data_IF_710431108605
#
_entry.id   IF_710431108605
#
_cell.length_a   1.000
_cell.length_b   1.000
_cell.length_c   1.000
_cell.angle_alpha   90.00
_cell.angle_beta   90.00
_cell.angle_gamma   90.00
#
_symmetry.space_group_name_H-M   'P 1'
#
loop_
_entity.id
_entity.type
_entity.pdbx_description
1 polymer ?
#
# COMPACT_ATOMS: atom_id res chain seq x y z
N UNK A 1 -16.99 -12.80 -4.65
CA UNK A 1 -15.66 -11.86 -5.12
C UNK A 1 -14.69 -11.13 -4.50
N UNK A 2 -13.97 -11.10 -4.26
CA UNK A 2 -12.78 -10.10 -3.59
C UNK A 2 -12.84 -9.08 -4.00
N UNK A 3 -12.96 -7.94 -3.36
CA UNK A 3 -12.97 -6.68 -4.03
C UNK A 3 -11.60 -6.08 -3.94
N UNK A 4 -10.72 -6.19 -3.43
CA UNK A 4 -9.37 -5.76 -3.51
C UNK A 4 -8.23 -6.59 -4.09
N UNK A 5 -8.30 -7.94 -4.85
CA UNK A 5 -8.25 -7.83 -6.32
C UNK A 5 -8.50 -7.86 -7.31
N UNK A 6 -9.02 -6.96 -7.57
CA UNK A 6 -9.61 -6.13 -8.83
C UNK A 6 -8.90 -4.24 -8.81
N UNK A 7 -9.08 -4.33 -7.26
CA UNK A 7 -8.25 -2.42 -7.33
C UNK A 7 -7.06 -3.04 -7.76
N UNK A 8 -6.19 -4.00 -7.10
CA UNK A 8 -4.61 -4.03 -7.18
C UNK A 8 -4.41 -4.45 -8.66
N UNK A 9 -5.04 -5.24 -9.84
CA UNK A 9 -4.77 -5.61 -10.95
C UNK A 9 -5.19 -4.25 -11.93
N UNK A 10 -6.25 -3.19 -11.50
CA UNK A 10 -6.46 -2.31 -12.01
C UNK A 10 -4.87 -0.93 -12.28
N UNK A 11 -4.65 -1.27 -10.64
CA UNK A 11 -3.25 -0.15 -10.04
C UNK A 11 -2.43 -1.12 -10.53
N UNK A 12 -2.08 -2.17 -10.79
CA UNK A 12 -0.55 -2.68 -11.64
C UNK A 12 -0.83 -2.24 -12.97
N UNK A 13 -2.18 -2.58 -13.75
CA UNK A 13 -2.30 -2.38 -15.21
C UNK A 13 -1.82 -0.95 -15.34
N UNK A 14 -2.40 -0.02 -14.97
CA UNK A 14 -1.73 1.42 -14.82
C UNK A 14 -0.49 1.84 -14.41
N UNK A 15 -0.02 1.07 -13.61
CA UNK A 15 1.45 1.92 -12.85
C UNK A 15 2.26 1.00 -14.27
N UNK A 16 2.42 -0.86 -14.98
CA UNK A 16 3.15 -0.86 -15.92
C UNK A 16 2.61 0.54 -17.09
N UNK A 17 1.66 0.81 -17.65
CA UNK A 17 1.24 1.86 -18.29
C UNK A 17 2.54 3.11 -17.74
N UNK A 18 2.38 3.45 -16.85
CA UNK A 18 2.87 5.02 -16.26
C UNK A 18 4.27 5.19 -15.72
N UNK A 19 4.45 3.62 -15.09
CA UNK A 19 6.38 3.59 -14.77
C UNK A 19 6.41 2.57 -15.42
N UNK A 20 7.15 1.92 -16.78
CA UNK A 20 7.41 1.15 -17.10
C UNK A 20 8.37 -0.02 -17.03
N UNK A 21 9.60 1.12 -16.25
CA UNK A 21 11.04 0.89 -16.12
C UNK A 21 11.27 -0.50 -15.21
N UNK A 22 9.61 -0.70 -13.99
CA UNK A 22 9.39 -1.96 -13.85
C UNK A 22 8.17 -2.96 -14.03
N UNK A 23 8.73 -3.72 -13.36
CA UNK A 23 7.70 -4.94 -13.67
C UNK A 23 7.31 -5.09 -12.16
N UNK A 24 5.59 -4.72 -12.75
CA UNK A 24 4.72 -4.81 -11.95
C UNK A 24 4.17 -6.19 -11.26
N UNK A 25 3.73 -6.45 -10.37
CA UNK A 25 3.35 -7.75 -9.99
C UNK A 25 2.07 -7.54 -8.32
N UNK A 26 1.04 -7.83 -8.28
CA UNK A 26 0.47 -8.12 -7.50
C UNK A 26 0.11 -9.21 -6.59
N UNK A 27 0.14 -9.03 -5.26
CA UNK A 27 0.27 -10.18 -4.11
C UNK A 27 1.59 -10.85 -4.30
N UNK A 28 2.49 -9.81 -4.47
CA UNK A 28 4.36 -10.31 -4.43
C UNK A 28 4.47 -10.18 -3.01
N UNK A 29 5.78 -11.60 -2.46
CA UNK A 29 5.88 -11.88 -1.32
C UNK A 29 7.73 -12.14 -1.75
N UNK A 30 8.41 -11.77 -0.55
CA UNK A 30 9.56 -12.58 -0.90
C UNK A 30 9.63 -13.93 -0.72
N UNK A 31 10.77 -14.59 -1.03
CA UNK A 31 11.11 -15.75 -1.02
C UNK A 31 10.90 -16.64 0.47
N UNK A 32 10.11 -17.65 0.55
CA UNK A 32 10.06 -18.08 1.72
C UNK A 32 8.77 -17.61 2.84
N UNK A 33 8.83 -16.38 2.21
CA UNK A 33 7.68 -15.12 3.32
C UNK A 33 6.34 -15.91 2.97
N UNK A 34 5.43 -15.91 4.22
CA UNK A 34 3.83 -16.10 3.70
C UNK A 34 2.65 -14.67 4.32
N UNK A 35 3.81 -13.67 4.03
CA UNK A 35 3.33 -12.29 3.78
C UNK A 35 3.27 -12.02 2.54
N UNK A 36 2.16 -10.84 1.94
CA UNK A 36 2.23 -10.53 0.60
C UNK A 36 2.11 -9.23 0.88
N UNK A 37 2.28 -8.34 -0.26
CA UNK A 37 2.20 -6.94 -0.62
C UNK A 37 1.13 -6.71 -1.51
N UNK A 38 0.18 -5.61 -1.69
CA UNK A 38 -0.86 -5.55 -2.65
C UNK A 38 -0.14 -5.27 -3.65
N UNK A 39 0.74 -4.71 -4.10
CA UNK A 39 1.01 -4.26 -5.51
C UNK A 39 3.31 -3.96 -5.60
N UNK A 40 3.51 -4.82 -6.16
CA UNK A 40 5.11 -4.60 -5.79
C UNK A 40 6.13 -4.30 -7.58
N UNK A 41 6.42 -3.49 -6.97
CA UNK A 41 7.39 -2.85 -8.56
C UNK A 41 8.92 -3.51 -8.32
N UNK A 42 9.37 -4.13 -9.36
CA UNK A 42 10.85 -4.78 -9.66
C UNK A 42 11.51 -4.36 -10.37
N UNK A 43 12.77 -4.78 -10.20
CA UNK A 43 13.81 -4.15 -11.17
C UNK A 43 14.00 -5.46 -12.55
N UNK A 44 14.76 -4.94 -13.26
CA UNK A 44 14.95 -5.94 -14.54
C UNK A 44 15.61 -7.18 -13.83
N UNK A 45 15.89 -7.24 -12.81
CA UNK A 45 16.74 -8.54 -11.77
C UNK A 45 15.88 -9.21 -10.97
N UNK A 46 14.43 -8.81 -10.86
CA UNK A 46 13.56 -9.21 -10.33
C UNK A 46 13.38 -8.62 -8.93
N UNK A 47 14.65 -8.11 -8.33
CA UNK A 47 14.11 -7.36 -6.90
C UNK A 47 13.39 -6.25 -6.49
N UNK A 48 12.82 -6.31 -5.29
CA UNK A 48 12.05 -5.69 -5.08
C UNK A 48 12.28 -4.03 -5.14
N UNK A 49 11.61 -3.04 -5.68
CA UNK A 49 12.24 -1.57 -5.68
C UNK A 49 10.57 -0.62 -5.10
N UNK A 50 9.63 -1.00 -5.23
CA UNK A 50 8.96 -0.51 -4.72
C UNK A 50 8.07 -1.34 -4.70
N UNK A 51 7.52 -1.40 -2.96
CA UNK A 51 6.32 -1.91 -2.80
C UNK A 51 5.06 -0.59 -2.10
N UNK A 52 3.47 -1.42 -2.69
CA UNK A 52 2.39 -0.84 -2.10
C UNK A 52 1.51 -1.48 -1.36
N UNK A 53 1.04 -1.35 -0.42
CA UNK A 53 -0.20 -1.04 0.05
C UNK A 53 -1.73 -0.25 0.40
N UNK A 54 -2.43 -0.94 -0.09
CA UNK A 54 -3.61 -0.41 -0.41
C UNK A 54 -4.83 -0.58 0.46
N UNK A 55 -4.70 0.39 1.57
CA UNK A 55 -5.49 0.60 2.41
C UNK A 55 -7.52 0.62 2.69
N UNK A 56 -8.28 0.64 1.99
CA UNK A 56 -9.28 0.58 1.70
C UNK A 56 -10.32 0.72 2.90
N UNK A 57 -10.17 -0.47 3.68
CA UNK A 57 -11.26 -0.62 4.80
C UNK A 57 -10.20 -1.97 5.91
N UNK A 58 -9.15 -1.33 5.96
CA UNK A 58 -8.29 -2.51 7.18
C UNK A 58 -8.80 -2.30 8.31
N UNK A 59 -8.68 -3.05 8.53
CA UNK A 59 -8.79 -3.04 10.46
C UNK A 59 -7.49 -2.60 11.16
N UNK A 60 -6.11 -2.80 11.02
CA UNK A 60 -5.01 -2.45 11.29
C UNK A 60 -3.72 -2.22 9.90
N UNK A 61 -4.01 -1.41 9.66
CA UNK A 61 -3.03 -1.23 8.33
C UNK A 61 -1.37 -1.08 9.26
N UNK A 62 -1.15 -1.05 10.56
CA UNK A 62 0.05 -0.92 10.35
C UNK A 62 0.73 -2.43 10.97
N UNK A 63 -0.14 -3.31 10.59
CA UNK A 63 0.77 -5.34 10.47
C UNK A 63 1.09 -4.99 9.09
N UNK A 64 1.00 -4.04 8.03
CA UNK A 64 1.66 -3.69 6.93
C UNK A 64 3.22 -3.26 6.70
N UNK A 65 2.99 -2.32 8.02
CA UNK A 65 3.92 -1.81 7.72
C UNK A 65 5.27 -2.20 8.60
N UNK A 66 5.00 -3.40 9.77
CA UNK A 66 5.65 -4.12 10.51
C UNK A 66 6.40 -5.22 9.84
N UNK A 67 5.50 -5.57 8.98
CA UNK A 67 5.88 -7.24 8.34
C UNK A 67 6.90 -6.90 7.10
N UNK A 68 7.12 -6.16 6.99
CA UNK A 68 8.13 -5.10 5.99
C UNK A 68 9.14 -4.93 6.50
N UNK A 69 9.24 -3.81 7.93
CA UNK A 69 10.09 -3.98 8.94
C UNK A 69 11.13 -5.21 9.51
N UNK A 70 9.92 -6.18 9.74
CA UNK A 70 10.72 -7.24 9.71
C UNK A 70 11.21 -7.95 8.99
N UNK A 71 10.91 -8.02 7.75
CA UNK A 71 12.02 -8.24 6.36
C UNK A 71 12.94 -8.09 6.66
N UNK A 72 13.01 -6.53 6.02
CA UNK A 72 14.00 -5.62 5.85
C UNK A 72 15.52 -6.09 7.16
N UNK A 73 14.90 -6.36 8.66
CA UNK A 73 16.16 -6.64 9.92
C UNK A 73 16.81 -8.06 9.19
N UNK A 74 16.07 -8.92 8.48
CA UNK A 74 16.44 -10.38 8.34
C UNK A 74 17.00 -10.33 6.96
N UNK A 75 16.85 -9.47 6.20
CA UNK A 75 17.24 -9.28 4.41
C UNK A 75 18.86 -8.81 4.49
N UNK A 76 19.72 -9.89 3.95
CA UNK A 76 21.38 -9.13 4.18
C UNK A 76 21.77 -8.52 3.04
N UNK A 77 20.91 -8.51 1.77
CA UNK A 77 20.93 -7.32 0.74
C UNK A 77 20.81 -6.06 1.05
N UNK A 78 21.75 -5.56 0.90
CA UNK A 78 22.01 -3.75 0.84
C UNK A 78 21.09 -3.28 -0.50
N UNK A 79 20.07 -2.95 -0.36
CA UNK A 79 18.86 -2.53 -1.21
C UNK A 79 18.27 -1.44 -0.49
N UNK A 80 18.06 -0.12 -1.02
CA UNK A 80 16.98 0.71 -1.35
C UNK A 80 15.58 0.25 -1.83
N UNK A 81 14.29 0.44 -0.37
CA UNK A 81 13.08 0.08 -1.43
C UNK A 81 11.95 1.11 -0.83
N UNK A 82 11.31 1.69 -1.16
CA UNK A 82 10.15 2.49 -1.35
C UNK A 82 8.61 1.85 -0.85
N UNK A 83 8.18 1.94 0.63
CA UNK A 83 7.52 1.17 0.95
C UNK A 83 6.26 2.64 0.92
N UNK A 84 4.91 2.66 -0.15
CA UNK A 84 3.86 3.03 -0.14
C UNK A 84 2.59 2.51 0.19
N UNK A 85 2.22 3.50 1.34
CA UNK A 85 1.27 2.72 2.02
C UNK A 85 -0.05 4.06 1.85
N UNK A 86 -1.11 3.13 0.70
CA UNK A 86 -1.90 4.50 0.22
C UNK A 86 -3.65 3.87 1.24
N UNK A 87 -3.69 5.24 2.00
CA UNK A 87 -5.21 5.16 2.69
C UNK A 87 -6.50 5.75 1.74
N UNK A 88 -7.49 5.18 1.61
CA UNK A 88 -8.78 5.53 1.17
C UNK A 88 -9.18 6.61 2.50
N UNK A 89 -9.89 7.72 1.51
CA UNK A 89 -10.37 8.73 2.42
C UNK A 89 -11.55 8.16 3.77
N UNK A 90 -11.25 7.39 3.93
CA UNK A 90 -12.08 6.30 5.57
C UNK A 90 -11.10 6.53 6.31
N UNK A 91 -9.78 6.73 6.31
CA UNK A 91 -9.08 7.08 7.24
C UNK A 91 -8.69 8.49 7.17
N UNK A 92 -8.49 9.44 6.06
CA UNK A 92 -7.60 11.06 6.23
C UNK A 92 -9.11 11.63 6.42
N UNK A 93 -10.25 11.67 6.49
CA UNK A 93 -10.92 12.48 6.20
C UNK A 93 -12.24 12.28 7.46
N UNK A 94 -11.83 12.07 8.73
CA UNK A 94 -12.78 12.06 9.83
C UNK A 94 -12.54 13.20 10.39
N UNK A 95 -13.44 14.05 10.23
CA UNK A 95 -14.11 15.06 11.04
C UNK A 95 -15.34 14.59 11.81
N UNK A 96 -15.79 13.11 11.26
CA UNK A 96 -16.80 12.49 12.34
C UNK A 96 -16.48 11.56 12.69
N UNK A 97 -16.92 11.73 14.70
CA UNK A 97 -16.37 11.27 15.73
C UNK A 97 -16.48 9.22 15.46
N UNK A 98 -17.52 9.06 14.75
CA UNK A 98 -17.48 7.46 13.96
C UNK A 98 -16.26 7.20 13.41
N UNK A 99 -15.58 8.18 12.71
CA UNK A 99 -13.91 7.39 12.04
C UNK A 99 -13.01 7.80 12.46
N UNK A 100 -12.97 8.50 13.82
CA UNK A 100 -11.85 8.50 14.96
C UNK A 100 -10.87 7.35 15.14
N UNK A 101 -11.52 6.09 15.12
CA UNK A 101 -10.95 4.76 14.99
C UNK A 101 -9.70 4.48 13.96
N UNK A 102 -10.31 4.84 12.94
CA UNK A 102 -9.65 4.52 11.68
C UNK A 102 -8.62 6.00 11.49
N UNK A 103 -8.50 7.32 11.89
CA UNK A 103 -7.72 8.17 11.91
C UNK A 103 -6.72 7.95 12.81
N UNK A 104 -6.65 7.03 13.90
CA UNK A 104 -5.81 6.92 15.37
C UNK A 104 -5.29 5.65 14.41
N UNK A 105 -5.71 4.76 13.46
CA UNK A 105 -4.72 3.78 12.74
C UNK A 105 -3.92 4.41 11.74
N UNK A 106 -4.16 5.10 10.82
CA UNK A 106 -3.49 5.90 10.15
C UNK A 106 -2.23 6.90 10.86
N UNK A 107 -2.70 7.21 11.93
CA UNK A 107 -1.59 8.33 12.93
C UNK A 107 -0.06 7.13 13.26
N UNK A 108 -1.19 5.43 13.76
CA UNK A 108 0.06 5.23 13.99
C UNK A 108 0.81 4.04 12.91
N UNK A 109 0.02 4.05 11.61
CA UNK A 109 0.97 3.79 10.46
C UNK A 109 2.19 4.80 10.18
N UNK A 110 1.87 5.83 10.53
CA UNK A 110 2.79 6.86 10.12
C UNK A 110 3.99 6.74 10.86
N UNK A 111 3.77 6.98 12.33
CA UNK A 111 4.39 6.82 13.65
C UNK A 111 5.05 5.16 13.19
N UNK A 112 5.33 4.20 13.27
CA UNK A 112 5.65 2.88 13.21
C UNK A 112 6.59 3.00 11.57
N UNK A 113 5.63 3.47 10.49
CA UNK A 113 6.60 3.88 9.37
C UNK A 113 8.04 4.94 9.85
N UNK A 114 8.03 5.72 10.23
CA UNK A 114 9.15 7.03 10.45
C UNK A 114 9.61 5.78 11.55
N UNK A 115 9.52 5.07 12.26
CA UNK A 115 10.41 4.44 13.12
C UNK A 115 11.39 3.48 12.52
N UNK A 116 10.80 2.93 11.55
CA UNK A 116 11.45 2.09 10.36
C UNK A 116 12.06 2.10 9.55
N UNK A 117 11.78 4.29 8.79
CA UNK A 117 12.84 4.31 8.31
C UNK A 117 14.29 4.78 9.58
N UNK A 118 14.00 5.49 10.62
CA UNK A 118 15.03 5.42 11.35
C UNK A 118 16.21 4.33 11.95
N UNK A 119 15.57 3.26 11.87
CA UNK A 119 16.14 2.07 11.83
C UNK A 119 17.47 1.47 11.02
N UNK A 120 18.21 1.67 11.59
CA UNK A 120 19.74 1.97 10.70
C UNK A 120 20.88 0.37 11.03
N UNK A 121 19.53 -0.82 11.82
CA UNK A 121 19.99 -1.58 11.92
C UNK A 121 19.51 -2.55 11.03
N UNK A 122 18.55 -2.36 10.65
CA UNK A 122 17.84 -3.43 8.81
C UNK A 122 19.15 -3.42 7.72
N UNK A 123 19.44 -4.40 7.55
CA UNK A 123 20.14 -4.72 5.95
C UNK A 123 18.98 -4.01 4.69
N UNK A 124 18.14 -3.93 4.89
CA UNK A 124 17.60 -2.86 3.46
C UNK A 124 17.20 -1.16 4.23
N UNK A 125 17.24 -0.61 3.59
CA UNK A 125 17.15 0.64 3.65
C UNK A 125 15.54 0.96 3.13
N UNK A 126 14.62 1.09 3.83
CA UNK A 126 13.33 1.50 3.70
C UNK A 126 12.77 3.36 3.68
N UNK A 127 12.84 3.39 2.69
CA UNK A 127 11.73 4.60 2.36
C UNK A 127 10.04 4.92 2.37
N UNK A 128 9.70 5.43 3.62
CA UNK A 128 8.39 5.15 3.69
C UNK A 128 7.40 6.37 3.28
N UNK A 129 6.44 6.29 2.85
CA UNK A 129 5.61 7.54 2.14
C UNK A 129 4.06 7.04 2.12
N UNK A 130 3.07 8.19 2.77
CA UNK A 130 1.81 7.65 2.45
C UNK A 130 1.03 8.75 1.69
N UNK A 131 0.04 7.76 0.86
CA UNK A 131 -0.96 8.52 -0.15
C UNK A 131 -2.23 8.65 0.24
N UNK A 132 -2.72 9.82 0.28
CA UNK A 132 -4.11 10.00 0.85
C UNK A 132 -4.96 9.74 -0.21
N UNK A 133 -5.96 8.57 -0.71
CA UNK A 133 -6.77 8.62 -1.73
C UNK A 133 -7.96 9.59 -1.69
N UNK A 134 -8.19 10.05 -2.85
CA UNK A 134 -10.05 11.00 -2.75
C UNK A 134 -11.37 10.00 -2.43
N UNK A 135 -10.77 8.79 -2.83
CA UNK A 135 -11.63 7.28 -3.07
C UNK A 135 -12.09 6.55 -1.32
N UNK A 136 -13.40 6.35 -1.09
CA UNK A 136 -13.69 5.64 0.07
C UNK A 136 -14.98 4.68 -0.58
N UNK A 137 -14.40 3.57 -0.63
CA UNK A 137 -15.62 1.89 -0.59
C UNK A 137 -16.08 2.74 -0.04
N UNK A 138 -17.87 2.10 -0.96
CA UNK A 138 -19.02 2.25 -0.36
C UNK A 138 -19.04 1.20 0.73
N UNK A 139 -19.66 1.48 2.14
CA UNK A 139 -19.62 0.43 3.32
C UNK A 139 -21.66 0.37 3.47
N UNK A 140 -22.15 -0.89 3.55
CA UNK A 140 -23.60 -1.31 3.86
C UNK A 140 -23.79 -0.90 5.28
N UNK A 141 -24.95 -0.96 6.13
CA UNK A 141 -25.55 -0.42 7.45
C UNK A 141 -24.36 -0.83 8.93
N UNK A 142 -24.01 -2.43 8.12
CA UNK A 142 -22.88 -3.56 9.05
C UNK A 142 -21.57 -3.15 8.63
N UNK A 143 -21.20 -2.15 8.20
CA UNK A 143 -19.87 -1.84 7.45
C UNK A 143 -19.19 -2.98 6.37
N UNK A 144 -20.09 -3.74 6.04
CA UNK A 144 -19.72 -4.94 4.46
C UNK A 144 -19.59 -3.57 3.67
N UNK A 145 -18.57 -4.16 2.50
CA UNK A 145 -18.47 -2.94 1.58
C UNK A 145 -19.41 -3.52 0.40
N UNK A 146 -20.68 -2.93 -0.49
CA UNK A 146 -21.52 -2.68 -1.38
C UNK A 146 -20.75 -3.11 -2.49
N UNK A 147 -21.84 -3.77 -3.42
CA UNK A 147 -20.69 -3.83 -4.66
C UNK A 147 -20.52 -2.25 -5.16
N UNK A 148 -19.75 -1.90 -5.18
CA UNK A 148 -19.71 -0.52 -6.47
C UNK A 148 -19.49 -0.63 -8.31
N UNK A 149 -20.15 0.26 -8.65
CA UNK A 149 -19.28 0.22 -10.13
C UNK A 149 -18.13 0.10 -10.56
N UNK A 150 -17.50 -0.46 -11.80
CA UNK A 150 -16.00 -1.40 -11.83
C UNK A 150 -15.76 0.52 -12.39
N UNK A 151 -16.35 1.69 -12.15
CA UNK A 151 -16.08 3.41 -12.78
C UNK A 151 -15.45 3.65 -11.72
N UNK A 152 -15.94 3.82 -10.31
CA UNK A 152 -14.96 4.88 -9.28
C UNK A 152 -13.40 4.27 -9.04
N UNK A 153 -13.94 2.94 -8.89
CA UNK A 153 -12.69 2.07 -8.21
C UNK A 153 -11.33 2.12 -10.12
N UNK A 154 -11.46 2.14 -10.92
CA UNK A 154 -10.76 2.19 -12.10
C UNK A 154 -10.24 3.85 -12.06
N UNK A 155 -10.83 4.41 -11.79
CA UNK A 155 -10.66 5.94 -11.54
C UNK A 155 -9.32 6.59 -10.34
N UNK A 156 -9.94 5.75 -9.27
CA UNK A 156 -9.21 5.64 -7.80
C UNK A 156 -7.85 5.53 -8.00
N UNK A 157 -7.91 3.52 -8.76
CA UNK A 157 -6.49 3.32 -8.94
C UNK A 157 -5.42 3.34 -10.42
N UNK A 158 -6.04 4.54 -11.06
CA UNK A 158 -5.64 5.60 -12.18
C UNK A 158 -4.73 6.83 -11.74
N UNK A 159 -5.85 7.20 -10.75
CA UNK A 159 -5.49 8.04 -10.13
C UNK A 159 -4.03 8.12 -8.37
N UNK A 160 -4.25 6.83 -8.55
CA UNK A 160 -3.25 6.48 -7.19
C UNK A 160 -1.67 5.57 -8.52
N UNK A 161 -2.18 5.33 -9.47
CA UNK A 161 -1.02 4.64 -10.47
C UNK A 161 -0.20 6.47 -10.93
N UNK A 162 -1.00 7.12 -11.02
CA UNK A 162 -0.38 9.06 -11.45
C UNK A 162 0.98 9.56 -10.58
N UNK A 163 -0.10 9.23 -9.17
CA UNK A 163 1.00 9.57 -7.77
C UNK A 163 1.97 8.90 -7.56
N UNK A 164 2.15 7.53 -7.27
CA UNK A 164 2.75 6.68 -7.44
C UNK A 164 4.10 7.00 -8.73
N UNK A 165 3.62 7.29 -10.13
CA UNK A 165 4.73 6.83 -10.76
C UNK A 165 5.57 8.31 -10.99
N UNK A 166 5.08 9.56 -10.33
CA UNK A 166 5.68 10.85 -9.49
C UNK A 166 6.92 10.68 -8.68
N UNK A 167 6.69 9.48 -7.76
CA UNK A 167 7.26 9.30 -6.76
C UNK A 167 8.47 8.59 -7.25
N UNK A 168 8.44 7.42 -8.50
CA UNK A 168 9.59 6.72 -8.72
C UNK A 168 10.13 6.60 -9.32
#
# INVERSE_FOLDING_TARGET
MAFAPNFDNHLKRKLTEKAPKYEWKTGWSADGHRWKVDVAGLSKRGEPRVLIEVELKKDNPVENVVKIWRWAKIEKRKQRILLLQAFSALYVKSRNRANAPKQKQYDRSIFIGERMMADRSSGLHIDYKTIAMKYAPRLGRNGVRIKEGAGRMRIAAHNLAAKVARLV
#
